data_IF_008689115873
#
_entry.id   IF_008689115873
#
_cell.length_a   1.000
_cell.length_b   1.000
_cell.length_c   1.000
_cell.angle_alpha   90.00
_cell.angle_beta   90.00
_cell.angle_gamma   90.00
#
_symmetry.space_group_name_H-M   'P 1'
#
loop_
_entity.id
_entity.type
_entity.pdbx_description
1 polymer ?
#
# COMPACT_ATOMS: atom_id res chain seq x y z
N UNK A 1 10.55 12.93 -31.50
CA UNK A 1 9.63 12.73 -30.81
C UNK A 1 9.95 11.66 -29.29
N UNK A 2 10.66 12.35 -28.33
CA UNK A 2 10.71 11.79 -27.07
C UNK A 2 10.26 11.51 -26.15
N UNK A 3 9.81 10.44 -25.68
CA UNK A 3 8.80 9.62 -25.25
C UNK A 3 8.99 10.61 -23.49
N UNK A 4 8.12 11.08 -22.96
CA UNK A 4 7.88 11.93 -21.63
C UNK A 4 8.39 10.54 -21.04
N UNK A 5 9.77 10.74 -20.35
CA UNK A 5 10.20 10.40 -19.40
C UNK A 5 9.44 9.94 -18.39
N UNK A 6 9.37 8.59 -17.99
CA UNK A 6 8.43 7.92 -16.71
C UNK A 6 8.57 8.84 -15.73
N UNK A 7 8.47 9.35 -14.85
CA UNK A 7 8.51 10.30 -13.82
C UNK A 7 9.95 10.18 -12.88
N UNK A 8 10.67 10.85 -13.64
CA UNK A 8 12.04 10.29 -12.91
C UNK A 8 12.31 10.81 -10.73
N UNK A 9 11.73 10.96 -10.57
CA UNK A 9 11.13 11.66 -8.80
C UNK A 9 10.56 10.42 -8.32
N UNK A 10 10.95 9.71 -7.61
CA UNK A 10 10.25 9.67 -5.90
C UNK A 10 8.55 10.29 -5.80
N UNK A 11 7.64 9.40 -6.16
CA UNK A 11 5.95 9.85 -5.97
C UNK A 11 5.54 9.30 -4.84
N UNK A 12 5.95 9.33 -3.17
CA UNK A 12 5.19 8.86 -2.15
C UNK A 12 3.53 9.02 -2.39
N UNK A 13 2.66 10.30 -2.71
CA UNK A 13 1.78 10.09 -2.66
C UNK A 13 0.62 9.59 -3.87
N UNK A 14 1.55 9.57 -5.07
CA UNK A 14 1.01 8.79 -6.43
C UNK A 14 1.03 7.22 -5.89
N UNK A 15 2.38 6.68 -5.44
CA UNK A 15 1.84 5.38 -4.53
C UNK A 15 1.12 5.02 -3.80
N UNK A 16 1.09 5.86 -2.84
CA UNK A 16 -0.13 6.14 -1.85
C UNK A 16 -1.24 5.05 -2.30
N UNK A 17 -1.74 6.79 -2.88
CA UNK A 17 -3.00 6.72 -4.19
C UNK A 17 -3.28 5.49 -4.79
N UNK A 18 -2.20 4.89 -5.62
CA UNK A 18 -2.58 3.72 -6.40
C UNK A 18 -2.86 2.44 -5.38
N UNK A 19 -2.19 2.47 -4.22
CA UNK A 19 -1.87 1.30 -2.94
C UNK A 19 -4.01 1.22 -2.44
N UNK A 20 -4.44 2.66 -2.67
CA UNK A 20 -5.47 2.82 -2.25
C UNK A 20 -6.55 2.07 -3.07
N UNK A 21 -6.93 2.54 -4.39
CA UNK A 21 -7.27 2.49 -5.32
C UNK A 21 -7.61 0.61 -5.66
N UNK A 22 -6.30 0.71 -5.60
CA UNK A 22 -5.89 -1.84 -6.03
C UNK A 22 -6.49 -2.24 -4.97
N UNK A 23 -6.91 -1.86 -3.10
CA UNK A 23 -7.23 -2.39 -2.34
C UNK A 23 -8.81 -1.82 -2.53
N UNK A 24 -9.55 -1.22 -3.37
CA UNK A 24 -10.85 -0.47 -3.47
C UNK A 24 -11.71 -1.52 -4.67
N UNK A 25 -10.56 -1.90 -5.71
CA UNK A 25 -11.17 -2.30 -7.04
C UNK A 25 -11.12 -3.62 -6.14
N UNK A 26 -10.12 -4.54 -5.71
CA UNK A 26 -9.77 -6.13 -5.89
C UNK A 26 -10.21 -6.09 -3.90
N UNK A 27 -10.20 -5.63 -3.43
CA UNK A 27 -10.19 -5.77 -1.71
C UNK A 27 -9.31 -6.03 -0.85
N UNK A 28 -8.22 -6.27 -1.54
CA UNK A 28 -6.93 -6.85 -1.15
C UNK A 28 -5.45 -6.15 -1.82
N UNK A 29 -4.52 -6.25 -1.00
CA UNK A 29 -3.04 -6.03 -1.95
C UNK A 29 -2.08 -6.34 -1.14
N UNK A 30 -1.83 -7.34 -1.66
CA UNK A 30 0.04 -7.94 -0.88
C UNK A 30 1.22 -7.07 -1.23
N UNK A 31 1.83 -7.59 0.08
CA UNK A 31 3.16 -6.51 0.04
C UNK A 31 3.87 -6.80 -1.24
N UNK A 32 4.08 -8.22 -1.34
CA UNK A 32 5.29 -7.81 -2.33
C UNK A 32 4.60 -7.63 -3.57
N UNK A 33 3.67 -7.82 -4.15
CA UNK A 33 3.08 -7.24 -5.03
C UNK A 33 3.15 -5.39 -5.32
N UNK A 34 3.06 -4.90 -4.18
CA UNK A 34 2.96 -3.57 -3.80
C UNK A 34 4.12 -3.06 -4.06
N UNK A 35 5.58 -3.73 -3.56
CA UNK A 35 7.15 -3.38 -3.78
C UNK A 35 7.22 -3.32 -4.70
N UNK A 36 6.43 -4.28 -5.43
CA UNK A 36 7.13 -4.87 -6.88
C UNK A 36 6.64 -3.59 -7.67
N UNK A 37 5.26 -2.93 -7.84
CA UNK A 37 4.64 -2.44 -8.31
C UNK A 37 5.39 -0.85 -8.13
N UNK A 38 5.55 -0.71 -6.79
CA UNK A 38 6.25 0.78 -6.22
C UNK A 38 7.57 0.87 -6.93
N UNK A 39 8.77 -0.09 -7.04
CA UNK A 39 9.72 -0.11 -7.63
C UNK A 39 9.75 0.44 -8.89
N UNK A 40 8.59 -0.42 -9.83
CA UNK A 40 8.77 -0.69 -10.98
C UNK A 40 8.42 1.30 -11.32
N UNK A 41 7.48 1.42 -10.65
CA UNK A 41 6.14 2.55 -11.64
C UNK A 41 6.59 4.05 -10.56
N UNK A 42 7.13 3.95 -9.61
CA UNK A 42 7.11 5.28 -8.52
C UNK A 42 8.30 5.70 -8.26
N UNK A 43 9.29 4.80 -8.45
CA UNK A 43 10.70 4.85 -8.20
C UNK A 43 11.21 3.61 -6.90
N UNK A 44 12.71 2.98 -7.34
CA UNK A 44 13.42 2.37 -6.63
C UNK A 44 13.54 2.52 -4.83
N UNK A 45 13.82 4.12 -5.16
CA UNK A 45 13.89 4.23 -3.48
C UNK A 45 12.61 4.86 -2.60
N UNK A 46 11.17 4.43 -3.08
CA UNK A 46 10.38 4.45 -2.29
C UNK A 46 10.57 2.87 -1.98
N UNK A 47 11.32 1.94 -2.33
CA UNK A 47 10.83 0.38 -1.85
C UNK A 47 12.38 0.16 -1.05
N UNK A 48 12.86 -0.48 -0.01
CA UNK A 48 14.05 -0.84 0.25
C UNK A 48 13.93 -2.41 1.04
N UNK A 49 15.26 -2.82 1.47
CA UNK A 49 15.37 -4.21 2.21
C UNK A 49 15.72 -3.84 3.48
N UNK A 50 14.55 -4.05 4.34
CA UNK A 50 14.57 -4.00 5.79
C UNK A 50 15.30 -5.00 6.30
N UNK A 51 15.95 -4.95 8.14
CA UNK A 51 17.00 -5.55 8.72
C UNK A 51 17.03 -7.24 8.23
N UNK A 52 15.52 -7.67 8.14
CA UNK A 52 15.61 -8.57 7.81
C UNK A 52 15.57 -9.71 6.58
N UNK A 53 16.22 -8.45 5.70
CA UNK A 53 16.63 -9.37 3.90
C UNK A 53 14.95 -9.15 3.45
N UNK A 54 14.13 -8.58 4.50
CA UNK A 54 13.15 -8.95 3.31
C UNK A 54 12.65 -7.45 2.43
N UNK A 55 11.76 -7.42 1.54
CA UNK A 55 11.24 -5.82 0.72
C UNK A 55 10.21 -5.34 1.33
N UNK A 56 10.87 -3.82 1.66
CA UNK A 56 9.73 -3.05 2.35
C UNK A 56 9.24 -1.99 1.55
N UNK A 57 7.77 -1.59 1.97
CA UNK A 57 7.58 -0.46 1.41
C UNK A 57 8.15 1.43 1.98
N UNK A 58 8.81 2.02 1.62
CA UNK A 58 9.29 3.45 2.19
C UNK A 58 8.07 3.90 3.79
N UNK A 59 8.71 4.49 4.45
CA UNK A 59 7.83 4.98 5.76
C UNK A 59 6.92 6.15 4.87
N UNK A 60 7.63 6.84 4.04
CA UNK A 60 6.67 7.72 3.10
C UNK A 60 5.40 7.32 2.61
N UNK A 61 5.72 6.56 1.80
CA UNK A 61 4.58 6.19 0.77
C UNK A 61 3.64 5.46 1.91
N UNK A 62 3.98 5.17 3.01
CA UNK A 62 3.12 4.08 4.04
C UNK A 62 2.34 5.30 4.88
N UNK A 63 2.90 6.01 5.30
CA UNK A 63 2.50 7.52 6.04
C UNK A 63 1.20 8.18 4.92
N UNK A 64 1.26 8.60 3.86
CA UNK A 64 0.80 9.05 2.77
C UNK A 64 -0.32 8.06 2.38
N UNK A 65 -0.26 6.89 2.45
CA UNK A 65 -1.50 5.44 2.31
C UNK A 65 -2.71 5.58 3.61
N UNK A 66 -0.94 5.79 4.96
CA UNK A 66 -2.64 5.89 6.09
C UNK A 66 -3.42 6.68 6.51
N UNK A 67 -3.43 7.88 5.90
CA UNK A 67 -3.32 8.88 5.40
C UNK A 67 -5.05 8.75 4.65
N UNK A 68 -5.01 8.38 3.66
CA UNK A 68 -6.14 8.12 2.40
C UNK A 68 -7.18 6.90 3.17
N UNK A 69 -6.62 5.72 3.95
CA UNK A 69 -7.44 4.52 4.41
C UNK A 69 -7.27 4.19 5.84
N UNK A 70 -7.71 5.76 6.48
CA UNK A 70 -7.64 5.60 7.54
C UNK A 70 -9.10 4.84 8.06
N UNK A 71 -8.87 3.98 9.10
CA UNK A 71 -10.51 3.72 9.20
C UNK A 71 -10.80 2.23 8.43
N UNK A 72 -10.52 2.39 6.85
CA UNK A 72 -11.46 1.60 6.11
C UNK A 72 -10.17 0.46 5.77
N UNK A 73 -8.84 0.42 5.92
CA UNK A 73 -7.90 -0.43 5.34
C UNK A 73 -7.38 -0.81 6.45
N UNK A 74 -6.66 -2.12 7.13
CA UNK A 74 -6.08 -2.87 8.07
C UNK A 74 -5.20 -3.85 6.98
N UNK A 75 -3.75 -3.64 8.26
CA UNK A 75 -2.70 -5.11 7.57
C UNK A 75 -3.55 -6.30 8.18
N UNK A 76 -3.02 -6.96 7.31
CA UNK A 76 -2.84 -8.77 7.93
C UNK A 76 -1.83 -8.99 7.93
N UNK A 77 -1.27 -9.42 9.33
CA UNK A 77 -0.12 -9.35 9.42
C UNK A 77 0.46 -11.29 9.02
N UNK A 78 -0.78 -11.86 9.14
CA UNK A 78 -0.84 -13.46 8.97
C UNK A 78 -0.58 -13.68 7.38
N UNK A 79 -1.40 -12.66 6.80
CA UNK A 79 -1.31 -13.00 5.09
C UNK A 79 -0.43 -12.02 4.45
N UNK A 80 0.24 -10.97 5.04
CA UNK A 80 0.92 -9.64 4.50
C UNK A 80 0.80 -9.30 3.24
N UNK A 81 -0.95 -9.09 3.79
CA UNK A 81 -1.32 -8.03 2.66
C UNK A 81 -2.19 -7.13 3.49
N UNK A 82 -2.29 -6.47 2.61
CA UNK A 82 -3.17 -4.81 3.27
C UNK A 82 -4.88 -5.08 2.79
N UNK A 83 -5.71 -5.34 3.55
CA UNK A 83 -7.09 -5.54 2.85
C UNK A 83 -8.54 -4.53 3.63
N UNK A 84 -9.57 -4.82 3.28
CA UNK A 84 -10.36 -4.00 3.86
C UNK A 84 -10.98 -4.00 5.11
N UNK A 85 -11.41 -2.83 5.75
CA UNK A 85 -11.54 -3.30 7.48
C UNK A 85 -12.92 -4.08 7.40
N UNK A 86 -13.16 -5.21 7.54
CA UNK A 86 -14.01 -5.70 7.65
C UNK A 86 -15.48 -4.60 8.65
N UNK A 87 -16.50 -4.74 8.12
CA UNK A 87 -17.52 -4.13 8.99
C UNK A 87 -17.78 -4.90 10.09
N UNK A 88 -17.75 -4.05 11.17
CA UNK A 88 -18.04 -4.99 11.83
C UNK A 88 -19.33 -5.41 11.90
N UNK A 89 -19.28 -6.88 12.19
CA UNK A 89 -21.36 -6.94 12.44
C UNK A 89 -21.70 -6.59 13.86
N UNK A 90 -22.95 -5.51 13.68
CA UNK A 90 -23.41 -4.62 15.23
C UNK A 90 -23.19 -5.93 16.24
N UNK A 91 -22.55 -4.82 17.46
CA UNK A 91 -22.39 -5.72 18.87
C UNK A 91 -23.34 -6.35 19.10
N UNK A 92 -23.03 -7.63 19.25
CA UNK A 92 -24.28 -8.72 20.09
C UNK A 92 -24.42 -7.88 21.45
N UNK A 93 -25.88 -7.52 21.37
CA UNK A 93 -26.22 -6.85 22.30
C UNK A 93 -26.69 -8.34 23.06
N UNK A 94 -26.01 -8.42 23.90
CA UNK A 94 -26.14 -9.40 24.89
C UNK A 94 -27.31 -8.93 25.86
N UNK A 95 -28.03 -9.64 26.03
CA UNK A 95 -29.36 -9.32 26.84
C UNK A 95 -28.89 -10.15 27.94
#
# INVERSE_FOLDING_TARGET
MSAPDLNPNPDPNAAAAWMAARIEERGWLPQDLAVQHIAKHFGKDLTYTNESGNPAISRKVLAAFRQLTEGTVIWERGAKEWRRRPRDPAARQSD
#
